data_IF_371078868438
#
_entry.id   IF_371078868438
#
_cell.length_a   1.000
_cell.length_b   1.000
_cell.length_c   1.000
_cell.angle_alpha   90.00
_cell.angle_beta   90.00
_cell.angle_gamma   90.00
#
_symmetry.space_group_name_H-M   'P 1'
#
loop_
_entity.id
_entity.type
_entity.pdbx_description
1 polymer ?
#
# COMPACT_ATOMS: atom_id res chain seq x y z
N UNK A 1 14.63 18.47 -12.83
CA UNK A 1 14.66 17.96 -14.32
C UNK A 1 14.67 16.92 -14.92
N UNK A 2 13.32 16.76 -15.56
CA UNK A 2 12.23 15.54 -16.07
C UNK A 2 13.19 14.68 -16.82
N UNK A 3 13.32 13.36 -17.42
CA UNK A 3 13.96 12.69 -18.45
C UNK A 3 12.70 11.71 -19.05
N UNK A 4 12.75 11.49 -20.07
CA UNK A 4 11.81 10.35 -20.13
C UNK A 4 12.50 9.56 -20.59
N UNK A 5 12.39 8.08 -20.41
CA UNK A 5 12.55 6.66 -20.45
C UNK A 5 13.04 6.63 -21.95
N UNK A 6 14.39 6.30 -22.31
CA UNK A 6 14.48 5.92 -24.24
C UNK A 6 14.26 4.72 -24.29
N UNK A 7 13.31 3.84 -23.46
CA UNK A 7 12.74 2.07 -24.26
C UNK A 7 11.56 2.36 -24.14
N UNK A 8 10.79 3.25 -23.39
CA UNK A 8 9.41 2.89 -23.22
C UNK A 8 8.24 4.80 -22.80
N UNK A 9 9.38 5.35 -23.17
CA UNK A 9 8.71 7.24 -23.10
C UNK A 9 8.02 7.61 -21.44
N UNK A 10 8.35 6.52 -20.54
CA UNK A 10 7.75 6.93 -19.49
C UNK A 10 8.38 8.01 -18.76
N UNK A 11 7.75 9.05 -18.39
CA UNK A 11 8.37 10.47 -17.87
C UNK A 11 8.49 10.53 -16.44
N UNK A 12 10.07 10.57 -15.68
CA UNK A 12 10.42 10.30 -14.73
C UNK A 12 10.95 11.86 -14.13
N UNK A 13 10.91 11.80 -12.78
CA UNK A 13 11.01 13.30 -12.29
C UNK A 13 12.08 13.82 -12.62
N UNK A 14 13.49 12.83 -12.29
CA UNK A 14 14.91 12.79 -12.09
C UNK A 14 15.26 12.08 -12.32
N UNK A 15 16.87 12.15 -12.60
CA UNK A 15 18.06 11.17 -13.30
C UNK A 15 17.97 9.77 -12.04
N UNK A 16 17.90 10.07 -11.39
CA UNK A 16 17.64 8.40 -9.80
C UNK A 16 16.22 7.99 -10.19
N UNK A 17 15.13 8.77 -10.45
CA UNK A 17 14.15 7.96 -10.72
C UNK A 17 14.33 7.30 -11.93
N UNK A 18 14.54 7.90 -13.33
CA UNK A 18 15.38 7.19 -14.43
C UNK A 18 15.81 5.85 -14.07
N UNK A 19 17.34 5.84 -13.74
CA UNK A 19 18.55 5.20 -12.83
C UNK A 19 17.24 3.96 -12.49
N UNK A 20 16.48 3.93 -11.38
CA UNK A 20 15.40 3.11 -10.65
C UNK A 20 14.72 2.49 -11.36
N UNK A 21 13.83 3.62 -12.25
CA UNK A 21 12.91 2.65 -13.62
C UNK A 21 13.41 1.84 -14.02
N UNK A 22 14.70 1.75 -15.05
CA UNK A 22 15.15 1.09 -15.66
C UNK A 22 15.95 0.04 -15.27
N UNK A 23 16.87 0.00 -13.98
CA UNK A 23 17.07 -1.26 -13.26
C UNK A 23 15.98 -2.11 -12.64
N UNK A 24 14.94 -1.68 -11.91
CA UNK A 24 13.64 -2.34 -11.96
C UNK A 24 13.27 -3.24 -12.46
N UNK A 25 12.65 -2.35 -14.05
CA UNK A 25 12.29 -3.30 -15.44
C UNK A 25 13.14 -3.92 -15.45
N UNK A 26 14.56 -3.75 -16.02
CA UNK A 26 15.39 -5.08 -16.62
C UNK A 26 15.63 -6.05 -15.16
N UNK A 27 15.54 -5.79 -14.32
CA UNK A 27 15.65 -7.00 -13.04
C UNK A 27 14.72 -7.92 -13.19
N UNK A 28 13.22 -7.02 -13.53
CA UNK A 28 11.93 -7.83 -14.04
C UNK A 28 11.98 -8.45 -14.67
N UNK A 29 13.04 -8.77 -15.43
CA UNK A 29 13.13 -9.16 -16.99
C UNK A 29 12.57 -8.93 -18.17
N UNK A 30 12.55 -7.62 -18.56
CA UNK A 30 12.19 -6.81 -19.46
C UNK A 30 13.16 -6.71 -20.39
N UNK A 31 13.26 -7.69 -21.52
CA UNK A 31 14.23 -7.94 -22.42
C UNK A 31 14.69 -6.06 -22.81
N UNK A 32 13.62 -5.76 -23.44
CA UNK A 32 13.96 -4.20 -24.22
C UNK A 32 14.94 -3.43 -23.18
N UNK A 33 14.58 -3.53 -21.79
CA UNK A 33 15.28 -2.77 -20.75
C UNK A 33 16.74 -3.43 -20.54
N UNK A 34 16.62 -4.41 -20.28
CA UNK A 34 17.97 -5.17 -20.30
C UNK A 34 18.76 -5.00 -21.42
N UNK A 35 18.29 -5.10 -22.38
CA UNK A 35 19.31 -4.68 -23.56
C UNK A 35 19.83 -3.75 -23.91
N UNK A 36 18.99 -2.33 -23.41
CA UNK A 36 19.67 -1.05 -23.55
C UNK A 36 20.58 -0.94 -22.25
N UNK A 37 20.38 -1.22 -21.04
CA UNK A 37 21.21 -0.95 -20.14
C UNK A 37 22.69 -2.03 -20.88
N UNK A 38 22.39 -3.11 -20.94
CA UNK A 38 23.57 -4.08 -21.19
C UNK A 38 24.61 -3.03 -22.76
N UNK A 39 23.78 -2.48 -23.39
CA UNK A 39 24.74 -1.41 -24.33
C UNK A 39 25.42 -0.21 -23.95
N UNK A 40 24.50 0.07 -23.03
CA UNK A 40 25.06 1.35 -22.28
C UNK A 40 25.58 1.56 -20.95
N UNK A 41 25.43 0.86 -20.73
CA UNK A 41 26.02 0.66 -19.00
C UNK A 41 25.65 -0.62 -18.16
N UNK A 42 26.89 -1.76 -19.00
CA UNK A 42 26.53 -2.80 -18.86
C UNK A 42 27.20 -3.39 -17.15
N UNK A 43 27.55 -2.56 -16.37
CA UNK A 43 27.91 -2.57 -15.15
C UNK A 43 26.67 -1.64 -14.11
N UNK A 44 25.59 -1.46 -14.72
CA UNK A 44 24.66 -0.70 -13.94
C UNK A 44 24.35 -1.50 -12.16
N UNK A 45 24.37 -2.95 -12.06
CA UNK A 45 24.14 -3.73 -11.22
C UNK A 45 25.26 -3.61 -9.98
N UNK A 46 26.73 -2.48 -10.16
CA UNK A 46 27.33 -2.62 -9.25
C UNK A 46 27.52 -0.63 -9.05
N UNK A 47 26.75 0.23 -10.07
CA UNK A 47 26.22 0.99 -9.68
C UNK A 47 25.54 1.77 -8.83
N UNK A 48 25.87 3.00 -8.36
CA UNK A 48 24.71 3.37 -7.44
C UNK A 48 23.86 4.29 -8.21
N UNK A 49 22.34 4.27 -7.40
CA UNK A 49 21.39 4.92 -8.30
C UNK A 49 21.45 6.65 -9.05
N UNK A 50 22.33 7.63 -8.38
CA UNK A 50 22.57 8.41 -8.39
C UNK A 50 23.91 8.36 -9.74
N UNK A 51 25.18 7.72 -9.50
CA UNK A 51 26.39 7.15 -10.33
C UNK A 51 25.06 6.11 -11.98
N UNK A 52 24.12 5.84 -11.98
CA UNK A 52 23.60 5.33 -13.09
C UNK A 52 23.05 6.28 -13.58
N UNK A 53 22.17 7.41 -12.59
CA UNK A 53 21.33 8.47 -13.17
C UNK A 53 22.53 9.25 -14.29
N UNK A 54 23.24 9.73 -13.90
CA UNK A 54 24.13 10.44 -14.45
C UNK A 54 24.47 10.04 -16.02
N UNK A 55 25.14 8.78 -15.93
CA UNK A 55 25.09 7.70 -16.93
C UNK A 55 23.50 7.73 -18.62
N UNK A 56 22.46 7.61 -17.55
CA UNK A 56 21.64 7.15 -18.17
C UNK A 56 20.65 8.90 -18.43
N UNK A 57 20.61 9.71 -18.19
CA UNK A 57 20.35 11.00 -18.20
C UNK A 57 21.31 11.53 -19.58
N UNK A 58 22.70 11.44 -19.94
CA UNK A 58 22.95 11.71 -20.91
C UNK A 58 22.55 10.89 -22.34
N UNK A 59 21.50 10.07 -22.46
CA UNK A 59 20.98 9.20 -23.21
C UNK A 59 19.52 9.38 -23.42
N UNK A 60 18.97 10.17 -22.24
CA UNK A 60 17.67 10.37 -21.93
C UNK A 60 17.34 11.97 -22.55
N UNK A 61 15.96 11.98 -22.96
CA UNK A 61 15.48 13.33 -23.50
C UNK A 61 14.69 13.73 -22.20
N UNK A 62 15.77 14.95 -21.78
CA UNK A 62 15.07 16.22 -20.75
C UNK A 62 13.57 16.68 -20.93
N UNK A 63 12.84 16.39 -20.33
CA UNK A 63 11.60 17.01 -20.44
C UNK A 63 11.32 17.54 -19.37
N UNK A 64 10.86 18.61 -19.57
CA UNK A 64 10.03 19.85 -18.61
C UNK A 64 8.78 18.72 -17.77
N UNK A 65 9.08 18.27 -16.97
CA UNK A 65 8.22 17.50 -15.92
C UNK A 65 7.44 18.48 -15.07
N UNK A 66 6.23 18.51 -15.11
CA UNK A 66 5.18 19.69 -14.07
C UNK A 66 6.14 18.95 -12.70
N UNK A 67 6.67 19.94 -11.80
CA UNK A 67 7.30 19.54 -10.60
C UNK A 67 5.89 18.72 -9.99
N UNK A 68 6.30 17.55 -9.03
CA UNK A 68 5.23 16.82 -8.16
C UNK A 68 4.68 17.84 -7.30
N UNK A 69 5.35 19.48 -6.18
CA UNK A 69 5.03 19.90 -6.00
C UNK A 69 4.44 21.25 -6.45
N UNK A 70 4.21 21.24 -7.69
CA UNK A 70 3.45 22.46 -8.28
C UNK A 70 1.76 21.82 -8.44
N UNK A 71 1.38 20.65 -8.23
CA UNK A 71 -0.06 19.95 -7.67
C UNK A 71 -0.47 20.12 -6.31
N UNK A 72 0.51 21.41 -5.78
CA UNK A 72 -0.20 21.59 -4.51
C UNK A 72 -1.24 23.30 -4.42
N UNK A 73 -0.90 23.85 -5.36
CA UNK A 73 -2.37 24.59 -6.23
C UNK A 73 -3.35 24.94 -6.94
N UNK A 74 -4.50 24.25 -6.46
CA UNK A 74 -5.56 23.86 -7.08
C UNK A 74 -6.35 22.55 -7.68
N UNK A 75 -6.55 21.64 -6.36
CA UNK A 75 -8.02 21.34 -6.25
C UNK A 75 -8.65 21.78 -5.37
N UNK A 76 -9.40 22.63 -6.53
CA UNK A 76 -10.67 22.92 -5.88
C UNK A 76 -11.62 21.91 -6.30
N UNK A 77 -11.38 21.01 -6.14
CA UNK A 77 -12.15 19.72 -6.09
C UNK A 77 -13.01 19.82 -4.94
N UNK A 78 -14.25 20.52 -4.76
CA UNK A 78 -15.59 21.43 -3.37
C UNK A 78 -15.28 20.14 -2.15
N UNK A 79 -14.72 20.22 -1.47
CA UNK A 79 -14.34 19.69 -0.39
C UNK A 79 -15.73 19.16 0.05
N UNK A 80 -16.73 17.73 0.34
CA UNK A 80 -17.58 17.82 0.62
C UNK A 80 -17.22 18.12 1.63
N UNK A 81 -18.46 18.52 2.61
CA UNK A 81 -18.69 18.94 4.03
C UNK A 81 -18.08 17.60 4.50
N UNK A 82 -17.81 17.69 6.16
CA UNK A 82 -16.81 17.56 6.83
C UNK A 82 -17.29 16.10 6.83
N UNK A 83 -16.06 14.69 6.56
CA UNK A 83 -16.15 13.22 6.99
C UNK A 83 -17.38 12.85 7.12
N UNK A 84 -17.62 13.20 8.48
CA UNK A 84 -19.38 12.10 8.47
C UNK A 84 -20.18 12.94 7.11
N UNK A 85 -20.52 14.07 6.55
CA UNK A 85 -21.73 14.16 5.83
C UNK A 85 -21.10 13.30 4.23
N UNK A 86 -19.89 13.44 4.11
CA UNK A 86 -19.56 12.60 3.07
C UNK A 86 -19.90 11.04 3.02
N UNK A 87 -19.46 10.02 4.28
CA UNK A 87 -19.82 9.06 4.89
C UNK A 87 -21.14 9.34 4.34
N UNK A 88 -22.21 9.59 4.93
CA UNK A 88 -23.73 9.79 4.98
C UNK A 88 -24.38 9.88 3.36
N UNK A 89 -23.86 10.84 2.88
CA UNK A 89 -23.78 10.68 1.09
C UNK A 89 -23.61 9.25 0.64
N UNK A 90 -22.68 8.84 0.72
CA UNK A 90 -21.97 7.67 0.22
C UNK A 90 -23.14 6.34 0.92
N UNK A 91 -23.29 6.20 1.61
CA UNK A 91 -24.53 5.46 2.43
C UNK A 91 -25.63 5.52 1.93
N UNK A 92 -26.06 6.81 1.88
CA UNK A 92 -27.59 6.57 0.63
C UNK A 92 -27.67 6.63 -0.51
N UNK A 93 -26.40 6.08 -1.50
CA UNK A 93 -26.35 6.39 -2.12
C UNK A 93 -26.88 4.61 -2.81
N UNK A 94 -28.34 3.97 -3.61
CA UNK A 94 -28.81 3.20 -4.03
C UNK A 94 -27.60 2.75 -5.26
N UNK A 95 -26.80 1.83 -4.93
CA UNK A 95 -25.67 1.71 -6.26
C UNK A 95 -24.37 0.41 -5.51
N UNK A 96 -23.89 1.32 -4.08
CA UNK A 96 -22.83 0.15 -3.72
C UNK A 96 -23.43 -1.38 -3.15
N UNK A 97 -23.58 -2.41 -4.41
CA UNK A 97 -24.31 -3.12 -4.37
C UNK A 97 -25.07 -3.73 -3.05
N UNK A 98 -26.19 -4.33 -3.29
CA UNK A 98 -26.76 -5.25 -1.86
C UNK A 98 -25.45 -6.30 -1.71
N UNK A 99 -25.20 -6.21 -0.94
CA UNK A 99 -24.55 -7.37 -0.26
C UNK A 99 -24.66 -9.15 -1.26
N UNK A 100 -24.37 -9.44 -2.14
CA UNK A 100 -24.34 -10.89 -2.12
C UNK A 100 -24.76 -11.93 -1.09
N UNK A 101 -25.46 -12.41 -1.46
CA UNK A 101 -26.25 -13.96 -0.54
C UNK A 101 -24.95 -14.42 0.19
N UNK A 102 -23.40 -14.94 -0.49
CA UNK A 102 -22.27 -15.32 0.01
C UNK A 102 -21.55 -14.01 0.63
N UNK A 103 -21.49 -12.88 0.41
CA UNK A 103 -20.74 -12.11 1.24
C UNK A 103 -21.76 -11.79 2.49
N UNK A 104 -23.04 -12.12 2.60
CA UNK A 104 -23.78 -11.96 3.75
C UNK A 104 -23.47 -13.08 4.49
N UNK A 105 -23.32 -14.62 4.07
CA UNK A 105 -23.21 -15.53 4.68
C UNK A 105 -21.74 -15.63 5.39
N UNK A 106 -20.91 -15.35 4.52
CA UNK A 106 -19.21 -14.79 5.10
C UNK A 106 -19.56 -14.43 6.45
N UNK A 107 -20.33 -12.61 6.18
CA UNK A 107 -20.51 -11.89 7.35
C UNK A 107 -21.27 -12.70 8.30
N UNK A 108 -21.96 -13.02 8.66
CA UNK A 108 -22.92 -14.06 9.51
C UNK A 108 -21.90 -15.26 10.28
N UNK A 109 -21.06 -15.79 9.43
CA UNK A 109 -20.19 -16.83 9.94
C UNK A 109 -19.08 -16.41 10.26
N UNK A 110 -18.73 -15.14 10.06
CA UNK A 110 -17.54 -14.59 11.11
C UNK A 110 -18.24 -13.53 12.39
N UNK A 111 -19.37 -13.52 12.57
CA UNK A 111 -20.00 -12.96 13.53
C UNK A 111 -20.31 -14.09 14.86
N UNK A 112 -20.90 -15.47 14.28
CA UNK A 112 -20.81 -16.26 15.00
C UNK A 112 -19.66 -16.86 15.62
N UNK A 113 -18.04 -17.20 14.75
CA UNK A 113 -16.96 -17.18 15.30
C UNK A 113 -16.01 -16.41 16.50
N UNK A 114 -16.75 -14.74 16.50
CA UNK A 114 -16.80 -14.21 17.07
C UNK A 114 -17.23 -13.76 18.53
N UNK A 115 -19.06 -14.22 18.36
CA UNK A 115 -19.90 -14.72 19.80
C UNK A 115 -18.92 -15.93 20.09
N UNK A 116 -18.41 -17.23 19.34
CA UNK A 116 -17.99 -18.82 20.96
C UNK A 116 -16.72 -17.84 20.93
N UNK A 117 -15.95 -16.84 20.57
CA UNK A 117 -14.55 -16.69 21.31
C UNK A 117 -14.86 -16.00 22.82
N UNK A 118 -16.24 -14.87 22.76
CA UNK A 118 -16.77 -14.27 23.57
C UNK A 118 -17.16 -15.24 24.86
N UNK A 119 -17.91 -16.02 24.40
CA UNK A 119 -18.49 -17.05 25.47
C UNK A 119 -17.49 -18.09 26.11
N UNK A 120 -16.51 -18.69 25.27
CA UNK A 120 -15.50 -19.16 25.28
C UNK A 120 -14.31 -18.58 26.69
N UNK A 121 -14.37 -17.75 26.56
CA UNK A 121 -13.62 -16.29 27.78
C UNK A 121 -14.25 -16.68 28.69
N UNK A 122 -15.83 -16.38 28.80
CA UNK A 122 -16.03 -16.00 30.21
C UNK A 122 -16.42 -16.98 30.66
N UNK A 123 -16.57 -18.14 30.57
CA UNK A 123 -16.18 -19.71 30.77
C UNK A 123 -15.23 -20.08 31.55
N UNK A 124 -14.01 -19.66 31.54
CA UNK A 124 -13.20 -19.41 32.05
C UNK A 124 -12.39 -18.82 33.92
N UNK A 125 -13.27 -17.80 33.60
CA UNK A 125 -13.24 -16.53 34.88
C UNK A 125 -14.15 -17.08 35.84
N UNK A 126 -15.19 -18.38 35.62
CA UNK A 126 -16.33 -18.40 36.88
C UNK A 126 -15.50 -19.90 38.07
N UNK A 127 -14.18 -20.32 38.11
CA UNK A 127 -13.81 -21.19 38.52
C UNK A 127 -12.96 -20.64 40.01
N UNK A 128 -13.21 -19.32 40.35
CA UNK A 128 -12.78 -18.89 42.12
C UNK A 128 -14.02 -18.38 42.95
N UNK A 129 -14.47 -19.12 43.76
CA UNK A 129 -14.82 -18.89 44.92
C UNK A 129 -15.49 -20.02 45.44
N UNK A 130 -15.28 -19.80 46.95
CA UNK A 130 -15.83 -21.11 47.94
C UNK A 130 -14.90 -22.40 47.95
N UNK A 131 -14.69 -22.33 49.15
CA UNK A 131 -14.34 -22.33 50.47
C UNK A 131 -13.52 -22.18 51.66
N UNK A 132 -13.44 -21.24 52.06
CA UNK A 132 -12.84 -20.80 53.57
C UNK A 132 -13.35 -21.65 54.58
N UNK A 133 -12.52 -21.97 56.02
CA UNK A 133 -12.92 -22.47 57.13
C UNK A 133 -12.22 -24.37 57.33
N UNK A 134 -11.39 -24.30 57.80
CA UNK A 134 -11.57 -24.41 59.47
C UNK A 134 -10.31 -24.78 60.14
N UNK A 135 -9.11 -24.32 60.60
CA UNK A 135 -8.87 -24.46 62.23
C UNK A 135 -8.81 -25.65 62.91
N UNK A 136 -7.01 -25.21 63.37
CA UNK A 136 -6.64 -26.06 64.60
C UNK A 136 -6.83 -27.56 64.84
N UNK A 137 -5.95 -27.73 65.59
CA UNK A 137 -4.94 -28.95 66.28
C UNK A 137 -4.33 -30.17 66.05
N UNK A 138 -3.22 -30.24 66.30
CA UNK A 138 -2.69 -30.89 67.25
C UNK A 138 -0.94 -30.96 67.53
N UNK A 139 -0.52 -31.00 68.18
CA UNK A 139 1.11 -30.95 68.94
C UNK A 139 1.53 -32.22 68.87
#
# INVERSE_FOLDING_TARGET
MGYACPVCDTEQADAVHLANHLAVTASLGRQDHSEWLAEYAPDWSDCSPEELGEIVSQYAREIETPGFEDSRHDHDHGRPGSLEEGLARQSRQPGRGTLSADAESVIQEARVMSRRMEGERDADDGATADEESIDDSSA
#
